data_IF_974300568672
#
_entry.id   IF_974300568672
#
_cell.length_a   1.000
_cell.length_b   1.000
_cell.length_c   1.000
_cell.angle_alpha   90.00
_cell.angle_beta   90.00
_cell.angle_gamma   90.00
#
_symmetry.space_group_name_H-M   'P 1'
#
loop_
_entity.id
_entity.type
_entity.pdbx_description
1 polymer ?
#
# COMPACT_ATOMS: atom_id res chain seq x y z
N UNK A 1 15.06 66.36 2.26
CA UNK A 1 14.58 65.85 0.77
C UNK A 1 14.30 63.98 0.86
N UNK A 2 13.27 63.78 0.82
CA UNK A 2 12.52 62.75 0.81
C UNK A 2 13.00 61.90 -0.38
N UNK A 3 12.91 60.48 -0.48
CA UNK A 3 11.97 59.90 -1.64
C UNK A 3 12.14 58.37 -0.63
N UNK A 4 10.90 58.16 -0.51
CA UNK A 4 10.36 57.05 -0.48
C UNK A 4 10.52 55.49 -1.60
N UNK A 5 11.36 54.72 -1.93
CA UNK A 5 10.87 53.95 -2.62
C UNK A 5 9.68 52.70 -1.97
N UNK A 6 8.89 53.36 -3.47
CA UNK A 6 7.71 52.06 -2.93
C UNK A 6 7.71 51.05 -3.80
N UNK A 7 7.35 49.35 -3.72
CA UNK A 7 7.44 48.10 -3.97
C UNK A 7 6.15 48.18 -4.36
N UNK A 8 5.85 48.16 -5.86
CA UNK A 8 4.79 47.45 -6.44
C UNK A 8 4.78 46.21 -6.95
N UNK A 9 4.10 45.04 -6.62
CA UNK A 9 4.10 43.89 -6.65
C UNK A 9 3.33 43.78 -8.64
N UNK A 10 4.51 43.00 -9.23
CA UNK A 10 3.83 42.80 -10.75
C UNK A 10 2.69 41.93 -10.66
N UNK A 11 1.87 41.90 -10.89
CA UNK A 11 0.36 41.49 -11.26
C UNK A 11 0.88 40.97 -12.79
N UNK A 12 1.40 39.56 -13.22
CA UNK A 12 1.49 38.85 -14.35
C UNK A 12 -0.40 38.31 -14.72
N UNK A 13 -0.22 39.04 -15.98
CA UNK A 13 -1.89 38.21 -16.67
C UNK A 13 -1.42 37.29 -17.42
N UNK A 14 -2.08 36.56 -17.19
CA UNK A 14 -1.58 34.88 -17.82
C UNK A 14 -2.99 34.81 -19.08
N UNK A 15 -2.52 35.23 -20.57
CA UNK A 15 -3.33 35.05 -21.54
C UNK A 15 -4.21 33.91 -21.68
N UNK A 16 -4.97 33.70 -22.01
CA UNK A 16 -5.80 32.61 -22.81
C UNK A 16 -5.92 32.61 -24.40
N UNK A 17 -4.53 31.99 -24.42
CA UNK A 17 -4.49 31.40 -26.18
C UNK A 17 -5.68 30.58 -26.60
N UNK A 18 -6.61 30.35 -27.24
CA UNK A 18 -7.04 29.29 -27.88
C UNK A 18 -6.65 28.66 -29.21
N UNK A 19 -6.48 27.68 -29.14
CA UNK A 19 -5.98 26.96 -30.39
C UNK A 19 -7.09 26.16 -31.18
N UNK A 20 -7.60 26.34 -32.28
CA UNK A 20 -8.32 25.67 -32.95
C UNK A 20 -8.19 25.32 -34.19
N UNK A 21 -7.87 23.86 -34.85
CA UNK A 21 -7.78 23.79 -36.44
C UNK A 21 -7.63 22.40 -36.14
N UNK A 22 -8.05 21.47 -36.95
CA UNK A 22 -7.69 20.01 -37.79
C UNK A 22 -8.55 18.72 -37.54
N UNK A 23 -9.52 18.90 -38.07
CA UNK A 23 -10.62 18.14 -38.79
C UNK A 23 -9.94 16.87 -39.53
N UNK A 24 -9.15 15.97 -38.73
CA UNK A 24 -8.85 14.39 -39.61
C UNK A 24 -9.84 13.49 -39.30
N UNK A 25 -10.32 12.70 -40.07
CA UNK A 25 -11.87 11.71 -40.18
C UNK A 25 -10.49 10.46 -40.16
N UNK A 26 -10.49 9.70 -39.09
CA UNK A 26 -10.31 8.43 -39.24
C UNK A 26 -10.45 7.93 -38.04
N UNK A 27 -10.86 6.53 -38.07
CA UNK A 27 -12.19 5.50 -37.36
C UNK A 27 -12.60 5.54 -36.07
N UNK A 28 -14.20 5.77 -35.99
CA UNK A 28 -13.97 5.44 -34.76
C UNK A 28 -14.45 4.07 -34.06
N UNK A 29 -13.50 3.75 -33.82
CA UNK A 29 -13.05 2.29 -33.18
C UNK A 29 -11.81 2.55 -31.81
N UNK A 30 -12.06 2.84 -31.25
CA UNK A 30 -11.01 2.46 -29.90
C UNK A 30 -11.56 2.73 -28.88
N UNK A 31 -11.41 1.93 -27.69
CA UNK A 31 -11.85 1.51 -26.87
C UNK A 31 -12.97 2.35 -25.93
N UNK A 32 -13.89 1.12 -26.00
CA UNK A 32 -14.53 0.30 -24.76
C UNK A 32 -12.87 -0.83 -23.90
N UNK A 33 -12.02 0.34 -23.31
CA UNK A 33 -11.09 -0.02 -22.37
C UNK A 33 -12.14 0.05 -21.09
N UNK A 34 -12.79 -1.83 -21.05
CA UNK A 34 -13.17 -2.00 -19.37
C UNK A 34 -12.11 -1.74 -18.68
N UNK A 35 -12.20 -0.70 -17.96
CA UNK A 35 -11.65 -0.21 -16.73
C UNK A 35 -11.91 -1.63 -15.65
N UNK A 36 -11.06 -2.53 -15.87
CA UNK A 36 -11.16 -3.03 -15.23
C UNK A 36 -10.63 -2.34 -13.83
N UNK A 37 -11.65 -2.80 -12.62
CA UNK A 37 -11.17 -2.19 -11.33
C UNK A 37 -10.00 -2.84 -10.41
N UNK A 38 -9.35 -1.49 -10.32
CA UNK A 38 -8.05 -1.70 -9.83
C UNK A 38 -7.79 -3.09 -9.09
N UNK A 39 -7.48 -4.18 -10.09
CA UNK A 39 -6.95 -5.64 -8.85
C UNK A 39 -6.28 -5.55 -7.46
N UNK A 40 -7.24 -6.54 -6.38
CA UNK A 40 -6.41 -6.02 -5.16
C UNK A 40 -4.88 -7.17 -5.12
N UNK A 41 -3.88 -6.22 -4.49
CA UNK A 41 -3.07 -6.93 -4.43
C UNK A 41 -2.70 -7.26 -3.10
N UNK A 42 -2.81 -8.77 -3.66
CA UNK A 42 -2.28 -9.95 -1.96
C UNK A 42 -0.29 -10.01 -2.34
N UNK A 43 0.10 -9.98 -1.22
CA UNK A 43 1.46 -10.05 -1.22
C UNK A 43 1.52 -11.54 -0.06
N UNK A 44 2.48 -12.50 -0.16
CA UNK A 44 2.97 -12.93 0.99
C UNK A 44 4.29 -12.52 1.28
N UNK A 45 3.66 -12.20 2.78
CA UNK A 45 5.12 -11.36 3.61
C UNK A 45 5.93 -12.43 4.63
N UNK A 46 7.19 -11.93 5.05
CA UNK A 46 7.80 -12.96 5.99
C UNK A 46 8.26 -10.98 6.95
N UNK A 47 8.78 -11.54 7.86
CA UNK A 47 9.18 -11.13 9.12
C UNK A 47 10.62 -11.30 9.77
N UNK A 48 11.54 -10.09 9.94
CA UNK A 48 12.58 -10.27 10.58
C UNK A 48 12.31 -9.57 11.89
N UNK A 49 12.49 -9.43 13.17
CA UNK A 49 12.69 -8.69 14.36
C UNK A 49 13.91 -8.47 14.80
N UNK A 50 13.46 -6.69 14.86
CA UNK A 50 14.51 -6.26 15.47
C UNK A 50 14.95 -6.18 17.36
N UNK A 51 13.57 -7.00 17.38
CA UNK A 51 14.03 -7.15 18.99
C UNK A 51 14.15 -8.80 18.93
N UNK A 52 15.52 -8.86 20.33
CA UNK A 52 15.71 -10.63 20.61
C UNK A 52 14.33 -10.79 20.82
N UNK A 53 14.38 -12.30 20.46
CA UNK A 53 13.00 -12.98 21.43
C UNK A 53 11.64 -13.08 20.30
N UNK A 54 11.15 -11.84 19.86
CA UNK A 54 10.00 -12.07 18.92
C UNK A 54 10.00 -12.25 17.97
N UNK A 55 8.85 -12.64 17.49
CA UNK A 55 8.27 -13.18 16.01
C UNK A 55 6.95 -12.86 15.82
N UNK A 56 6.85 -12.75 14.62
CA UNK A 56 5.69 -13.06 13.78
C UNK A 56 5.74 -14.13 12.76
N UNK A 57 4.42 -14.47 12.70
CA UNK A 57 4.11 -15.94 11.52
C UNK A 57 4.10 -14.87 9.74
N UNK A 58 4.40 -15.75 9.40
CA UNK A 58 4.65 -15.35 7.86
C UNK A 58 3.20 -14.50 7.46
N UNK A 59 2.89 -13.69 6.88
CA UNK A 59 1.33 -13.34 6.84
C UNK A 59 1.15 -12.93 5.40
N UNK A 60 -0.01 -12.27 5.31
CA UNK A 60 -0.61 -11.73 3.77
C UNK A 60 -1.01 -10.06 3.97
N UNK A 61 -0.47 -9.97 3.23
CA UNK A 61 -0.95 -8.36 2.82
C UNK A 61 -1.65 -7.80 2.05
N UNK A 62 -3.08 -7.60 2.18
CA UNK A 62 -3.64 -7.29 1.00
C UNK A 62 -4.20 -5.76 0.76
N UNK A 63 -3.77 -5.45 -0.18
CA UNK A 63 -4.64 -3.94 -0.76
C UNK A 63 -5.12 -3.78 -1.51
N UNK A 64 -6.51 -3.83 -1.09
CA UNK A 64 -7.64 -3.76 -1.64
C UNK A 64 -7.93 -2.32 -1.80
N UNK A 65 -8.86 -2.15 -2.82
CA UNK A 65 -9.39 -0.85 -3.41
C UNK A 65 -10.19 0.17 -2.41
N UNK A 66 -10.26 1.58 -3.03
CA UNK A 66 -10.34 2.61 -1.57
C UNK A 66 -9.36 2.74 -0.70
N UNK A 67 -8.14 2.66 -0.95
CA UNK A 67 -6.96 2.51 0.38
C UNK A 67 -7.66 1.68 1.82
N UNK A 68 -7.96 0.57 1.16
CA UNK A 68 -8.20 -0.44 2.13
C UNK A 68 -7.39 -1.56 2.02
N UNK A 69 -6.61 -1.68 3.21
CA UNK A 69 -5.47 -2.38 3.56
C UNK A 69 -6.09 -3.34 4.92
N UNK A 70 -5.52 -4.97 4.83
CA UNK A 70 -5.54 -6.07 5.33
C UNK A 70 -4.48 -6.52 5.89
N UNK A 71 -4.81 -7.41 6.53
CA UNK A 71 -3.29 -8.34 7.47
C UNK A 71 -3.68 -9.41 7.58
N UNK A 72 -3.72 -10.73 6.99
CA UNK A 72 -4.01 -12.05 7.63
C UNK A 72 -2.84 -12.95 7.65
N UNK A 73 -2.84 -13.29 8.64
CA UNK A 73 -2.13 -13.87 9.92
C UNK A 73 -2.50 -15.21 9.83
N UNK A 74 -1.81 -16.27 9.71
CA UNK A 74 -2.27 -17.88 9.39
C UNK A 74 -2.63 -18.12 10.90
N UNK A 75 -3.28 -18.85 11.11
CA UNK A 75 -3.69 -19.30 12.59
C UNK A 75 -4.72 -18.70 13.55
N UNK A 76 -4.47 -17.04 13.23
CA UNK A 76 -5.00 -16.35 14.27
C UNK A 76 -7.12 -15.81 13.53
N UNK A 77 -7.24 -15.54 14.57
CA UNK A 77 -8.72 -15.52 14.46
C UNK A 77 -8.78 -14.07 14.82
N UNK A 78 -9.48 -13.25 13.53
CA UNK A 78 -9.18 -11.42 13.95
C UNK A 78 -10.80 -11.66 14.23
N UNK A 79 -11.30 -11.05 15.55
CA UNK A 79 -12.77 -10.31 15.97
C UNK A 79 -13.30 -9.05 14.78
N UNK A 80 -12.26 -8.17 14.61
CA UNK A 80 -12.64 -6.71 13.76
C UNK A 80 -11.11 -6.15 13.35
N UNK A 81 -10.99 -5.89 11.84
CA UNK A 81 -9.80 -5.57 11.33
C UNK A 81 -10.07 -4.03 11.00
N UNK A 82 -10.11 -3.29 10.74
CA UNK A 82 -9.33 -1.95 9.87
C UNK A 82 -7.74 -1.68 9.68
N UNK A 83 -8.14 -1.06 8.30
CA UNK A 83 -6.77 -0.86 7.73
C UNK A 83 -6.78 0.14 6.95
N UNK A 84 -6.22 1.24 6.83
CA UNK A 84 -5.84 1.76 5.54
C UNK A 84 -4.32 1.89 5.02
N UNK A 85 -4.68 2.54 3.55
CA UNK A 85 -2.80 2.76 2.78
C UNK A 85 -3.02 3.98 2.34
N UNK A 86 -1.88 4.51 1.93
CA UNK A 86 -1.22 5.24 1.01
C UNK A 86 -0.34 4.87 0.16
N UNK A 87 -0.23 5.46 -1.10
CA UNK A 87 0.52 4.89 -2.05
C UNK A 87 0.97 6.40 -2.70
N UNK A 88 2.45 6.94 -2.70
CA UNK A 88 3.15 7.62 -3.63
C UNK A 88 4.17 7.36 -4.41
N UNK A 89 4.07 7.27 -5.46
CA UNK A 89 4.93 6.15 -6.56
C UNK A 89 5.24 5.23 -5.96
N UNK A 90 6.49 4.89 -5.56
CA UNK A 90 6.65 3.64 -5.49
C UNK A 90 6.73 3.54 -3.90
N UNK A 91 6.80 4.30 -2.73
CA UNK A 91 6.59 4.36 -1.38
C UNK A 91 4.97 4.35 -0.52
N UNK A 92 5.09 3.34 -0.09
CA UNK A 92 3.48 3.04 0.49
C UNK A 92 3.54 3.27 2.05
N UNK A 93 2.18 3.67 3.19
CA UNK A 93 2.34 3.95 4.09
C UNK A 93 1.06 2.65 4.51
N UNK A 94 0.92 2.19 5.16
CA UNK A 94 -0.35 1.54 5.64
C UNK A 94 -0.53 1.56 7.16
N UNK A 95 -1.54 2.04 7.80
CA UNK A 95 -2.30 1.42 8.80
C UNK A 95 -3.06 0.41 8.97
N UNK A 96 -3.05 -0.24 10.21
CA UNK A 96 -3.78 -1.46 10.37
C UNK A 96 -4.46 -1.71 11.90
N UNK A 97 -5.05 -2.04 12.31
CA UNK A 97 -5.74 -2.09 13.89
C UNK A 97 -6.43 -3.43 13.74
N UNK A 98 -6.64 -4.75 14.59
CA UNK A 98 -7.33 -5.61 14.80
C UNK A 98 -7.04 -6.23 16.57
N UNK A 99 -8.25 -6.59 16.56
CA UNK A 99 -8.47 -7.52 17.73
C UNK A 99 -8.47 -8.88 17.54
N UNK A 100 -8.09 -9.53 18.30
CA UNK A 100 -7.25 -11.16 18.21
C UNK A 100 -7.68 -11.64 19.48
N UNK A 101 -8.17 -13.44 19.65
CA UNK A 101 -8.14 -13.97 20.28
C UNK A 101 -6.75 -15.16 20.58
N UNK A 102 -6.22 -14.99 21.52
CA UNK A 102 -4.92 -16.24 21.61
C UNK A 102 -4.86 -16.92 22.56
N UNK A 103 -4.59 -18.53 22.56
CA UNK A 103 -4.67 -19.06 23.98
C UNK A 103 -5.56 -18.16 24.86
N UNK A 104 -6.90 -18.44 24.58
CA UNK A 104 -7.95 -17.37 25.48
C UNK A 104 -7.53 -16.09 26.06
N UNK A 105 -6.86 -15.34 25.75
CA UNK A 105 -6.45 -14.13 25.93
C UNK A 105 -6.64 -13.04 24.71
N UNK A 106 -7.45 -11.56 24.83
CA UNK A 106 -7.42 -10.72 23.63
C UNK A 106 -6.16 -9.86 23.56
N UNK A 107 -6.39 -10.13 22.22
CA UNK A 107 -5.04 -8.98 22.28
C UNK A 107 -5.22 -7.94 21.25
N UNK A 108 -4.93 -6.66 21.49
CA UNK A 108 -5.19 -5.33 20.31
C UNK A 108 -4.02 -5.36 19.84
N UNK A 109 -3.67 -5.10 18.14
CA UNK A 109 -2.50 -5.12 17.71
C UNK A 109 -2.79 -4.26 16.55
N UNK A 110 -1.76 -2.84 16.75
CA UNK A 110 -1.74 -1.78 15.86
C UNK A 110 -0.45 -2.06 15.01
N UNK A 111 -0.74 -2.29 13.69
CA UNK A 111 0.33 -2.11 12.81
C UNK A 111 0.88 -0.70 12.32
N UNK A 112 2.05 -0.27 12.35
CA UNK A 112 2.10 0.73 11.23
C UNK A 112 3.09 0.88 10.64
N UNK A 113 3.13 0.53 9.49
CA UNK A 113 3.50 0.15 7.90
C UNK A 113 4.40 1.20 6.94
N UNK A 114 5.87 1.10 6.73
CA UNK A 114 6.04 2.06 6.29
C UNK A 114 7.21 1.37 4.99
N UNK A 115 6.52 1.11 3.80
CA UNK A 115 7.26 -0.02 2.73
C UNK A 115 7.73 0.95 1.19
N UNK A 116 8.07 0.32 0.82
CA UNK A 116 8.48 0.47 -0.99
C UNK A 116 7.72 -0.55 -1.81
N UNK A 117 6.95 -0.36 -3.03
CA UNK A 117 7.30 -1.34 -3.59
C UNK A 117 8.25 -0.95 -4.84
N UNK A 118 8.92 -2.48 -4.73
CA UNK A 118 10.07 -2.83 -6.30
C UNK A 118 9.77 -3.79 -7.15
N UNK A 119 9.43 -3.33 -8.69
CA UNK A 119 9.27 -3.94 -9.84
C UNK A 119 7.64 -4.46 -10.13
N UNK A 120 6.74 -3.46 -9.29
CA UNK A 120 5.43 -4.02 -8.88
C UNK A 120 5.04 -5.42 -8.37
N UNK A 121 6.16 -6.02 -8.07
CA UNK A 121 6.10 -7.47 -7.49
C UNK A 121 6.35 -7.68 -5.95
N UNK A 122 7.53 -7.14 -5.67
CA UNK A 122 7.71 -7.28 -4.45
C UNK A 122 7.78 -5.90 -3.78
N UNK A 123 7.58 -5.86 -2.50
CA UNK A 123 6.95 -5.07 -0.98
C UNK A 123 8.78 -5.09 -0.31
N UNK A 124 9.01 -4.65 0.45
CA UNK A 124 9.52 -4.47 1.53
C UNK A 124 9.86 -3.03 2.58
N UNK A 125 10.14 -3.06 3.47
CA UNK A 125 9.86 -2.06 4.30
C UNK A 125 10.04 -2.17 5.88
N UNK A 126 9.45 -1.73 6.70
CA UNK A 126 9.72 -1.50 8.26
C UNK A 126 7.91 -1.36 8.61
N UNK A 127 7.94 -2.27 9.74
CA UNK A 127 6.38 -2.31 10.35
C UNK A 127 6.83 -2.18 11.92
N UNK A 128 6.03 -1.60 12.69
CA UNK A 128 5.85 -1.43 14.07
C UNK A 128 4.63 -1.92 14.19
N UNK A 129 5.08 -2.64 15.29
CA UNK A 129 3.77 -3.56 15.81
C UNK A 129 3.54 -3.05 17.44
N UNK A 130 2.43 -2.58 17.86
CA UNK A 130 2.13 -1.79 18.94
C UNK A 130 1.17 -3.34 19.31
N UNK A 131 1.34 -4.31 20.31
CA UNK A 131 0.87 -5.06 21.00
C UNK A 131 0.20 -4.46 22.45
N UNK A 132 -1.02 -4.96 22.81
CA UNK A 132 -1.78 -4.56 23.66
C UNK A 132 -2.54 -5.56 24.33
N UNK A 133 -2.32 -6.30 25.69
CA UNK A 133 -2.76 -7.65 26.75
C UNK A 133 -4.27 -7.15 27.49
N UNK A 134 -5.55 -7.20 27.22
CA UNK A 134 -6.59 -6.46 27.77
C UNK A 134 -6.08 -6.77 29.07
N UNK A 135 -6.25 -8.13 29.49
CA UNK A 135 -6.48 -9.00 30.22
C UNK A 135 -5.73 -8.50 31.23
N UNK A 136 -4.30 -8.00 31.04
CA UNK A 136 -3.37 -8.10 31.80
C UNK A 136 -2.55 -6.29 31.98
N UNK A 137 -2.93 -5.62 31.05
CA UNK A 137 -2.71 -4.57 30.97
C UNK A 137 -1.11 -4.34 30.51
N UNK A 138 -0.69 -5.38 29.79
CA UNK A 138 0.23 -5.20 29.06
C UNK A 138 0.54 -4.94 27.70
N UNK A 139 1.69 -3.98 27.85
CA UNK A 139 2.16 -3.11 26.14
C UNK A 139 3.27 -3.41 26.25
N UNK A 140 3.15 -3.78 24.06
CA UNK A 140 4.66 -4.12 23.62
C UNK A 140 4.58 -3.40 22.54
N UNK A 141 6.13 -3.21 22.07
CA UNK A 141 6.03 -2.63 20.72
C UNK A 141 7.29 -3.13 20.29
N UNK A 142 7.45 -3.70 19.14
CA UNK A 142 8.27 -4.29 18.49
C UNK A 142 8.00 -4.04 16.91
N UNK A 143 9.30 -3.61 16.46
CA UNK A 143 9.74 -3.71 14.59
C UNK A 143 10.51 -4.31 14.41
N UNK A 144 9.93 -4.86 13.04
CA UNK A 144 10.20 -5.82 12.34
C UNK A 144 10.58 -5.22 10.51
N UNK A 145 11.77 -5.55 10.33
CA UNK A 145 12.01 -5.68 8.75
C UNK A 145 11.15 -6.74 8.27
N UNK A 146 10.93 -6.42 6.90
CA UNK A 146 9.70 -7.17 6.47
C UNK A 146 10.00 -7.45 4.68
N UNK A 147 9.84 -8.20 4.35
CA UNK A 147 9.73 -8.68 2.47
C UNK A 147 8.40 -9.39 2.54
N UNK A 148 7.98 -9.14 0.59
CA UNK A 148 6.60 -9.76 0.75
C UNK A 148 6.96 -9.70 -1.03
N UNK A 149 6.44 -10.81 -1.35
CA UNK A 149 6.26 -11.10 -2.94
C UNK A 149 4.70 -11.41 -3.18
N UNK A 150 4.04 -11.20 -3.94
CA UNK A 150 2.85 -10.77 -4.62
C UNK A 150 2.73 -12.56 -5.14
N UNK A 151 1.45 -12.84 -4.47
CA UNK A 151 0.70 -13.67 -4.96
C UNK A 151 0.54 -14.02 -6.74
N UNK A 152 0.90 -14.62 -7.05
CA UNK A 152 -0.05 -14.86 -8.50
C UNK A 152 -1.04 -15.26 -8.18
N UNK A 153 -2.58 -14.80 -8.75
CA UNK A 153 -3.85 -15.39 -8.97
C UNK A 153 -3.76 -17.01 -9.67
N UNK A 154 -3.47 -17.68 -9.22
CA UNK A 154 -3.66 -19.00 -10.05
C UNK A 154 -4.66 -19.03 -11.09
N UNK A 155 -4.98 -17.70 -11.69
CA UNK A 155 -6.26 -17.74 -12.65
C UNK A 155 -5.95 -17.85 -13.92
N UNK A 156 -4.73 -18.12 -14.29
CA UNK A 156 -4.14 -18.12 -15.50
C UNK A 156 -3.05 -18.91 -15.56
N UNK A 157 -3.16 -20.20 -15.11
CA UNK A 157 -2.92 -21.17 -16.02
C UNK A 157 -3.30 -21.32 -17.74
N UNK A 158 -2.17 -21.12 -18.55
CA UNK A 158 -2.34 -21.45 -19.79
C UNK A 158 -2.63 -19.59 -20.26
N UNK A 159 -1.25 -18.79 -20.80
CA UNK A 159 -0.67 -18.71 -21.75
C UNK A 159 1.13 -18.29 -21.67
N UNK A 160 1.89 -19.15 -22.57
CA UNK A 160 3.15 -18.74 -23.07
C UNK A 160 4.22 -18.73 -21.98
N UNK A 161 4.49 -19.90 -21.11
CA UNK A 161 5.55 -20.17 -21.07
C UNK A 161 6.16 -21.15 -22.16
N UNK A 162 6.75 -20.96 -23.19
CA UNK A 162 7.01 -21.48 -24.50
C UNK A 162 7.91 -20.28 -24.94
N UNK A 163 9.53 -20.94 -25.23
CA UNK A 163 10.63 -20.53 -26.01
C UNK A 163 11.39 -19.25 -25.41
N UNK A 164 12.58 -19.23 -24.64
CA UNK A 164 13.55 -18.84 -24.60
C UNK A 164 14.29 -19.60 -25.39
N UNK A 165 15.08 -19.62 -26.59
CA UNK A 165 16.10 -20.59 -26.96
C UNK A 165 17.49 -20.14 -26.11
N UNK A 166 17.80 -20.52 -25.50
CA UNK A 166 19.41 -20.82 -24.78
C UNK A 166 19.83 -22.37 -25.31
#
# INVERSE_FOLDING_TARGET
MNLFSYFIPSLILISASTISLGLSTLPLDEQNRSTKPPQSKLYKVHFLSLKKGHKIASSYFDFKQQHKFEINIPGEEFLKTKGNYTKNSLQFKANWEGNIIKQRKRYCYTFNIMGISLLDTYIAGIIRLNESIKETHQDQKVTFLFIGTLKEDNSSESKKRGLFPF
#
